data_IF_470217155974
#
_entry.id   IF_470217155974
#
_cell.length_a   1.000
_cell.length_b   1.000
_cell.length_c   1.000
_cell.angle_alpha   90.00
_cell.angle_beta   90.00
_cell.angle_gamma   90.00
#
_symmetry.space_group_name_H-M   'P 1'
#
loop_
_entity.id
_entity.type
_entity.pdbx_description
1 polymer ?
#
# COMPACT_ATOMS: atom_id res chain seq x y z
N UNK A 1 21.28 2.61 -10.60
CA UNK A 1 21.41 1.91 -9.67
C UNK A 1 22.82 1.64 -9.34
N UNK A 2 23.46 2.12 -7.99
CA UNK A 2 24.45 2.65 -7.92
C UNK A 2 25.50 1.05 -7.41
N UNK A 3 24.58 0.07 -7.47
CA UNK A 3 25.07 -1.24 -7.20
C UNK A 3 24.92 -2.35 -8.24
N UNK A 4 24.01 -2.08 -9.54
CA UNK A 4 24.33 -2.88 -10.69
C UNK A 4 25.30 -2.94 -11.50
N UNK A 5 26.15 -3.71 -11.92
CA UNK A 5 26.85 -4.45 -12.53
C UNK A 5 26.82 -3.61 -13.80
N UNK A 6 25.76 -3.99 -14.18
CA UNK A 6 25.31 -3.50 -15.60
C UNK A 6 26.03 -4.99 -17.03
N UNK A 7 26.32 -6.16 -16.03
CA UNK A 7 26.48 -7.37 -16.74
C UNK A 7 25.51 -7.90 -17.75
N UNK A 8 24.64 -7.36 -17.73
CA UNK A 8 23.19 -7.75 -18.86
C UNK A 8 22.80 -9.27 -18.64
N UNK A 9 22.88 -10.10 -17.65
CA UNK A 9 22.43 -11.61 -17.15
C UNK A 9 21.06 -11.11 -16.94
N UNK A 10 20.41 -10.72 -16.19
CA UNK A 10 19.14 -10.74 -16.03
C UNK A 10 18.54 -10.12 -17.31
N UNK A 11 19.30 -9.56 -18.47
CA UNK A 11 18.21 -9.87 -19.70
C UNK A 11 18.46 -10.66 -20.69
N UNK A 12 19.60 -11.43 -20.88
CA UNK A 12 20.34 -12.68 -21.47
C UNK A 12 19.36 -14.16 -20.70
N UNK A 13 18.90 -14.01 -19.71
CA UNK A 13 18.05 -15.21 -19.61
C UNK A 13 16.69 -14.56 -19.07
N UNK A 14 16.43 -13.67 -19.19
CA UNK A 14 15.25 -13.71 -19.44
C UNK A 14 14.49 -14.24 -21.07
N UNK A 15 13.49 -15.35 -20.62
CA UNK A 15 12.94 -16.20 -21.21
C UNK A 15 11.53 -15.36 -22.17
N UNK A 16 11.11 -14.36 -21.64
CA UNK A 16 10.19 -13.72 -22.39
C UNK A 16 10.92 -12.22 -23.07
N UNK A 17 11.88 -11.95 -22.91
CA UNK A 17 12.62 -10.46 -23.25
C UNK A 17 11.84 -9.19 -22.52
N UNK A 18 11.34 -9.61 -21.39
CA UNK A 18 10.93 -8.66 -20.69
C UNK A 18 11.63 -7.46 -19.84
N UNK A 19 12.81 -7.76 -19.91
CA UNK A 19 13.83 -6.73 -19.71
C UNK A 19 14.86 -6.23 -21.18
N UNK A 20 15.18 -5.28 -21.15
CA UNK A 20 16.15 -4.43 -21.98
C UNK A 20 16.65 -3.72 -21.13
N UNK A 21 18.12 -2.98 -21.97
CA UNK A 21 19.63 -2.68 -21.30
C UNK A 21 19.10 -1.16 -22.43
N UNK A 22 19.11 -0.23 -22.17
CA UNK A 22 19.26 1.08 -23.26
C UNK A 22 19.70 2.31 -22.37
N UNK A 23 20.91 2.87 -22.82
CA UNK A 23 21.45 3.81 -22.10
C UNK A 23 21.71 3.60 -20.47
N UNK A 24 22.03 2.92 -20.14
CA UNK A 24 22.53 2.06 -18.70
C UNK A 24 21.83 2.09 -17.57
N UNK A 25 20.23 1.62 -18.44
CA UNK A 25 19.21 1.91 -17.75
C UNK A 25 18.21 0.50 -18.09
N UNK A 26 18.28 -0.40 -17.26
CA UNK A 26 17.03 -1.43 -17.30
C UNK A 26 15.62 -0.87 -17.53
N UNK A 27 14.85 -1.16 -18.06
CA UNK A 27 13.34 -1.49 -18.44
C UNK A 27 12.86 -2.44 -18.30
N UNK A 28 11.97 -2.49 -17.84
CA UNK A 28 10.81 -3.82 -18.13
C UNK A 28 9.82 -3.68 -18.34
N UNK A 29 9.36 -4.92 -19.02
CA UNK A 29 7.72 -4.31 -19.58
C UNK A 29 7.32 -5.73 -18.44
N UNK A 30 6.28 -5.62 -18.06
CA UNK A 30 5.59 -6.53 -16.93
C UNK A 30 4.78 -7.09 -18.03
N UNK A 31 3.53 -6.87 -18.75
CA UNK A 31 2.92 -7.39 -19.90
C UNK A 31 3.53 -8.75 -20.44
N UNK A 32 4.71 -8.90 -20.45
CA UNK A 32 5.39 -10.11 -20.87
C UNK A 32 5.84 -10.75 -19.99
N UNK A 33 5.82 -10.52 -18.72
CA UNK A 33 6.82 -11.35 -17.31
C UNK A 33 5.69 -12.37 -17.28
N UNK A 34 6.81 -13.41 -17.48
CA UNK A 34 5.73 -14.85 -16.49
C UNK A 34 6.34 -15.16 -15.41
N UNK A 35 6.73 -13.92 -14.59
CA UNK A 35 7.35 -14.15 -13.34
C UNK A 35 8.79 -15.30 -12.55
N UNK A 36 9.20 -16.04 -13.84
CA UNK A 36 10.09 -17.32 -13.78
C UNK A 36 10.71 -17.08 -13.02
N UNK A 37 11.54 -16.04 -12.37
CA UNK A 37 12.60 -15.40 -11.27
C UNK A 37 14.17 -15.83 -11.88
N UNK A 38 14.20 -16.30 -13.42
CA UNK A 38 15.47 -16.61 -13.87
C UNK A 38 16.41 -15.33 -13.88
N UNK A 39 16.20 -13.84 -13.60
CA UNK A 39 16.60 -12.75 -13.80
C UNK A 39 17.15 -12.29 -12.45
N UNK A 40 16.20 -12.42 -11.21
CA UNK A 40 16.40 -12.56 -10.41
C UNK A 40 17.68 -13.47 -9.36
N UNK A 41 17.55 -14.83 -9.83
CA UNK A 41 18.63 -15.42 -9.68
C UNK A 41 19.87 -15.65 -10.44
N UNK A 42 19.95 -15.41 -11.71
CA UNK A 42 21.17 -14.98 -12.44
C UNK A 42 21.97 -13.48 -11.97
N UNK A 43 21.41 -12.48 -10.87
CA UNK A 43 21.84 -11.57 -10.42
C UNK A 43 22.77 -11.37 -9.51
N UNK A 44 24.23 -11.52 -9.89
CA UNK A 44 25.10 -10.89 -9.45
C UNK A 44 25.26 -10.06 -7.50
N UNK A 45 24.89 -9.02 -8.08
CA UNK A 45 25.08 -7.81 -7.29
C UNK A 45 23.65 -7.83 -6.36
N UNK A 46 22.30 -8.59 -6.30
CA UNK A 46 21.20 -9.12 -5.96
C UNK A 46 20.38 -7.66 -5.94
N UNK A 47 20.69 -6.94 -7.47
CA UNK A 47 20.02 -5.83 -7.61
C UNK A 47 18.61 -5.72 -7.82
N UNK A 48 18.23 -7.34 -8.85
CA UNK A 48 16.64 -7.70 -8.87
C UNK A 48 16.41 -8.62 -8.33
N UNK A 49 15.50 -8.25 -7.69
CA UNK A 49 14.34 -9.14 -5.96
C UNK A 49 13.01 -9.11 -6.81
N UNK A 50 12.32 -10.12 -6.21
CA UNK A 50 11.02 -9.90 -5.98
C UNK A 50 10.44 -9.28 -5.14
N UNK A 51 9.19 -8.26 -4.55
CA UNK A 51 8.39 -8.17 -3.82
C UNK A 51 7.86 -8.69 -3.69
N UNK A 52 7.50 -9.60 -1.96
CA UNK A 52 6.65 -10.10 -2.55
C UNK A 52 6.67 -11.85 -2.24
N UNK A 53 5.93 -12.65 -2.25
CA UNK A 53 5.82 -14.43 -2.39
C UNK A 53 4.51 -14.24 -2.66
N UNK A 54 4.13 -15.30 -3.37
CA UNK A 54 3.15 -16.04 -4.05
C UNK A 54 2.73 -17.15 -2.59
N UNK A 55 1.52 -17.22 -1.96
CA UNK A 55 1.18 -17.99 -1.22
C UNK A 55 -0.15 -17.90 -1.03
N UNK A 56 -0.83 -19.30 -0.68
CA UNK A 56 -2.00 -19.71 -0.74
C UNK A 56 -2.70 -19.08 0.58
N UNK A 57 -3.97 -19.23 0.34
CA UNK A 57 -5.01 -18.75 1.82
C UNK A 57 -4.77 -19.51 3.07
N UNK A 58 -4.47 -21.05 2.87
CA UNK A 58 -4.19 -21.52 3.97
C UNK A 58 -2.68 -21.29 4.61
N UNK A 59 -1.55 -21.03 3.71
CA UNK A 59 -0.29 -20.93 4.22
C UNK A 59 0.06 -19.09 4.79
N UNK A 60 -1.28 -18.57 4.41
CA UNK A 60 -1.48 -17.22 4.72
C UNK A 60 -2.41 -16.93 6.03
N UNK A 61 -3.22 -17.98 6.10
CA UNK A 61 -3.74 -18.06 7.75
C UNK A 61 -2.83 -18.75 8.64
N UNK A 62 -2.14 -20.47 8.65
CA UNK A 62 -1.52 -20.49 9.17
C UNK A 62 0.12 -19.61 10.18
N UNK A 63 0.12 -18.51 9.07
CA UNK A 63 0.95 -17.91 9.51
C UNK A 63 0.23 -17.04 10.57
N UNK A 64 -1.09 -16.23 10.19
CA UNK A 64 -1.47 -15.23 11.18
C UNK A 64 -1.80 -15.96 12.45
N UNK A 65 -2.30 -17.22 11.98
CA UNK A 65 -2.37 -17.91 13.12
C UNK A 65 -1.50 -18.25 14.47
N UNK A 66 -0.43 -18.87 14.19
CA UNK A 66 0.38 -19.13 14.73
C UNK A 66 1.16 -17.53 15.37
N UNK A 67 1.35 -16.47 15.37
CA UNK A 67 1.34 -15.12 15.69
C UNK A 67 0.36 -15.08 16.65
N UNK A 68 -0.93 -15.80 16.59
CA UNK A 68 -2.37 -15.06 17.51
C UNK A 68 -2.10 -14.93 18.67
N UNK A 69 -0.89 -15.63 19.64
CA UNK A 69 -0.56 -15.30 21.26
C UNK A 69 0.14 -13.77 21.11
N UNK A 70 0.93 -13.36 20.18
CA UNK A 70 1.51 -12.20 20.21
C UNK A 70 -0.04 -10.98 19.63
N UNK A 71 -1.10 -11.34 19.50
CA UNK A 71 -1.74 -9.61 19.14
C UNK A 71 -2.59 -9.13 20.25
N UNK A 72 -2.49 -10.08 21.67
CA UNK A 72 -3.16 -9.51 22.47
C UNK A 72 -4.24 -8.96 22.28
N UNK A 73 -4.52 -6.82 22.56
CA UNK A 73 -6.04 -6.36 22.15
C UNK A 73 -5.66 -5.92 20.65
N UNK A 74 -4.81 -6.39 20.28
CA UNK A 74 -4.30 -6.09 18.80
C UNK A 74 -5.10 -6.41 17.67
N UNK A 75 -4.61 -7.24 16.49
CA UNK A 75 -4.83 -7.68 15.54
C UNK A 75 -4.21 -7.88 14.00
N UNK A 76 -4.44 -8.24 12.99
CA UNK A 76 -3.62 -8.35 12.00
C UNK A 76 -4.27 -6.93 11.02
N UNK A 77 -3.35 -6.06 10.56
CA UNK A 77 -3.32 -4.67 9.61
C UNK A 77 -2.82 -5.90 8.18
N UNK A 78 -4.01 -4.98 7.27
CA UNK A 78 -3.32 -5.44 5.33
C UNK A 78 -2.53 -4.43 5.14
N UNK A 79 -1.07 -4.17 4.90
CA UNK A 79 -0.77 -3.02 4.48
C UNK A 79 0.23 -3.49 3.46
N UNK A 80 1.22 -2.72 2.32
CA UNK A 80 2.37 -3.42 2.17
C UNK A 80 2.14 -2.27 0.81
N UNK A 81 1.93 -2.63 -0.94
CA UNK A 81 1.61 -1.97 -1.46
C UNK A 81 -0.08 -1.56 -1.06
N UNK A 82 -0.95 -1.20 -1.71
CA UNK A 82 -1.96 -0.73 -1.62
C UNK A 82 -3.00 -2.42 -1.72
N UNK A 83 -3.79 -2.98 -1.02
CA UNK A 83 -4.20 -3.68 -0.60
C UNK A 83 -5.66 -3.86 -1.75
N UNK A 84 -5.98 -2.66 -2.21
CA UNK A 84 -6.81 -2.19 -3.07
C UNK A 84 -6.71 -2.87 -4.42
N UNK A 85 -5.06 -3.28 -4.45
CA UNK A 85 -4.68 -3.64 -5.90
C UNK A 85 -5.40 -4.77 -5.81
N UNK A 86 -5.64 -5.73 -4.79
CA UNK A 86 -5.65 -7.05 -4.46
C UNK A 86 -6.96 -7.52 -3.84
N UNK A 87 -8.14 -6.88 -4.29
CA UNK A 87 -9.29 -6.92 -3.31
C UNK A 87 -9.89 -7.86 -3.04
N UNK A 88 -9.69 -9.20 -3.96
CA UNK A 88 -10.69 -10.46 -3.30
C UNK A 88 -9.82 -10.70 -2.42
N UNK A 89 -8.24 -10.92 -2.65
CA UNK A 89 -7.79 -11.74 -2.11
C UNK A 89 -7.59 -11.03 -0.54
N UNK A 90 -7.02 -9.89 -0.36
CA UNK A 90 -7.37 -8.97 0.94
C UNK A 90 -8.61 -9.20 1.28
N UNK A 91 -10.03 -9.44 0.88
CA UNK A 91 -11.36 -9.55 1.05
C UNK A 91 -11.41 -10.47 1.67
N UNK A 92 -10.74 -11.94 1.13
CA UNK A 92 -10.55 -13.28 1.47
C UNK A 92 -10.12 -13.18 2.99
N UNK A 93 -8.81 -13.03 2.93
CA UNK A 93 -7.84 -12.61 4.61
C UNK A 93 -8.60 -12.32 5.49
N UNK A 94 -9.30 -10.57 5.30
CA UNK A 94 -10.07 -9.89 6.55
C UNK A 94 -11.39 -10.91 6.81
N UNK A 95 -12.44 -11.37 6.18
CA UNK A 95 -13.29 -12.96 6.55
C UNK A 95 -13.25 -13.87 6.90
N UNK A 96 -11.28 -14.40 6.52
CA UNK A 96 -11.14 -15.43 7.29
C UNK A 96 -10.67 -15.12 8.87
N UNK A 97 -10.04 -13.70 8.83
CA UNK A 97 -9.82 -13.51 10.37
C UNK A 97 -10.46 -13.30 11.02
N UNK A 98 -11.67 -12.74 10.77
CA UNK A 98 -13.12 -12.97 11.27
C UNK A 98 -13.86 -14.01 11.80
N UNK A 99 -13.62 -14.88 10.75
CA UNK A 99 -13.89 -16.39 10.86
C UNK A 99 -13.22 -17.03 12.31
N UNK A 100 -11.93 -16.44 12.83
CA UNK A 100 -11.35 -16.78 13.90
C UNK A 100 -11.58 -16.09 14.79
N UNK A 101 -12.08 -14.69 14.59
CA UNK A 101 -12.44 -13.54 15.95
C UNK A 101 -10.94 -12.99 16.18
N UNK A 102 -9.84 -12.64 14.98
CA UNK A 102 -8.94 -11.82 14.86
C UNK A 102 -9.34 -10.43 14.10
N UNK A 103 -8.95 -9.36 15.22
CA UNK A 103 -9.74 -8.48 14.62
C UNK A 103 -8.60 -7.65 13.80
N UNK A 104 -9.16 -6.76 12.53
CA UNK A 104 -8.18 -6.65 11.42
C UNK A 104 -8.26 -5.21 10.81
N UNK A 105 -7.20 -4.28 10.91
CA UNK A 105 -7.29 -3.28 10.31
C UNK A 105 -6.55 -3.28 8.40
N UNK A 106 -7.15 -2.25 7.96
CA UNK A 106 -6.60 -2.27 6.19
C UNK A 106 -5.82 -0.87 6.33
N UNK A 107 -4.86 -0.47 5.53
CA UNK A 107 -3.66 0.47 5.15
C UNK A 107 -4.36 0.58 4.17
N UNK A 108 -4.66 1.79 3.16
CA UNK A 108 -5.00 2.57 1.97
C UNK A 108 -5.19 3.70 1.43
N UNK A 109 -4.64 4.25 0.27
CA UNK A 109 -4.88 5.15 -0.26
C UNK A 109 -6.46 5.46 -0.33
N UNK A 110 -7.36 4.77 -0.16
CA UNK A 110 -9.12 4.98 -0.23
C UNK A 110 -9.29 5.54 -1.88
N UNK A 111 -8.28 5.08 -3.04
CA UNK A 111 -8.45 6.09 -4.27
C UNK A 111 -9.19 4.28 -4.55
N UNK A 112 -10.28 4.36 -4.76
CA UNK A 112 -11.49 3.35 -5.74
C UNK A 112 -12.52 3.97 -6.31
N UNK A 113 -13.14 2.86 -6.76
CA UNK A 113 -14.48 3.37 -7.50
C UNK A 113 -15.22 3.32 -6.02
N UNK A 114 -16.53 3.83 -5.68
CA UNK A 114 -17.28 3.72 -4.38
C UNK A 114 -17.50 2.10 -3.95
N UNK A 115 -18.30 1.78 -5.10
CA UNK A 115 -19.18 0.71 -4.83
C UNK A 115 -17.62 -0.65 -4.54
N UNK A 116 -16.56 -0.76 -4.88
CA UNK A 116 -15.12 -1.27 -5.09
C UNK A 116 -15.12 -1.43 -3.64
N UNK A 117 -14.58 0.06 -3.24
CA UNK A 117 -14.26 0.55 -1.60
C UNK A 117 -15.04 -0.31 -1.18
N UNK A 118 -16.65 0.02 -1.03
CA UNK A 118 -17.75 -0.40 -0.23
C UNK A 118 -17.20 -2.08 0.17
N UNK A 119 -17.57 -2.63 -0.88
CA UNK A 119 -17.26 -4.18 -0.34
C UNK A 119 -15.85 -4.39 0.08
N UNK A 120 -14.67 -3.69 -0.33
CA UNK A 120 -13.49 -4.07 0.23
C UNK A 120 -13.27 -4.08 1.52
N UNK A 121 -14.01 -2.97 2.18
CA UNK A 121 -13.69 -2.40 3.74
C UNK A 121 -14.65 -3.20 4.60
N UNK A 122 -15.83 -3.97 3.85
CA UNK A 122 -16.88 -4.89 4.45
C UNK A 122 -16.38 -5.39 5.85
N UNK A 123 -15.26 -6.10 5.41
CA UNK A 123 -14.94 -6.98 6.23
C UNK A 123 -13.60 -6.48 7.62
N UNK A 124 -13.58 -5.70 7.30
CA UNK A 124 -12.25 -4.49 8.04
C UNK A 124 -12.99 -3.82 9.52
N UNK A 125 -12.75 -4.08 10.33
CA UNK A 125 -13.20 -3.60 11.79
C UNK A 125 -13.00 -1.94 12.00
N UNK A 126 -11.16 -1.39 11.13
CA UNK A 126 -10.51 -0.43 11.26
C UNK A 126 -10.01 -0.23 9.92
N UNK A 127 -10.02 1.45 9.43
CA UNK A 127 -9.70 1.52 8.30
C UNK A 127 -8.67 2.32 8.37
N UNK A 128 -7.21 2.38 8.26
CA UNK A 128 -6.37 3.23 7.80
C UNK A 128 -6.37 3.80 6.47
N UNK A 129 -6.69 5.69 6.22
CA UNK A 129 -6.50 6.36 4.71
C UNK A 129 -5.31 7.31 4.97
N UNK A 130 -4.54 6.56 3.92
CA UNK A 130 -3.33 7.69 4.00
C UNK A 130 -3.48 8.81 3.02
N UNK A 131 -3.61 9.94 3.27
CA UNK A 131 -3.84 11.13 3.39
C UNK A 131 -2.32 11.85 2.51
N UNK A 132 -2.21 11.50 1.63
CA UNK A 132 -0.75 11.95 0.72
C UNK A 132 -0.74 14.19 1.36
N UNK A 133 -1.87 14.37 0.75
CA UNK A 133 -1.41 15.91 1.01
C UNK A 133 -3.16 16.59 1.11
N UNK A 134 -3.38 17.32 1.98
CA UNK A 134 -4.72 18.05 1.96
C UNK A 134 -4.99 19.30 0.78
N UNK A 135 -3.98 19.85 -0.30
CA UNK A 135 -4.72 20.51 -1.18
C UNK A 135 -4.37 19.50 -2.50
N UNK A 136 -5.67 19.77 -3.07
CA UNK A 136 -5.27 19.03 -4.13
C UNK A 136 -4.68 18.98 -5.30
N UNK A 137 -4.45 20.20 -5.38
CA UNK A 137 -2.97 20.75 -6.90
C UNK A 137 -2.05 19.88 -6.35
N UNK A 138 -1.87 20.10 -4.99
CA UNK A 138 -0.13 19.49 -4.42
C UNK A 138 -0.79 17.60 -4.27
N UNK A 139 -1.62 17.15 -4.33
CA UNK A 139 -1.95 15.83 -4.25
C UNK A 139 -2.31 15.39 -5.52
N UNK A 140 -2.82 15.93 -6.88
CA UNK A 140 -2.52 15.25 -8.26
C UNK A 140 -1.08 15.99 -8.76
N UNK A 141 -0.22 16.62 -7.93
CA UNK A 141 1.46 16.99 -8.39
C UNK A 141 1.71 15.83 -8.00
N UNK A 142 1.74 15.31 -6.52
CA UNK A 142 2.80 14.50 -6.51
C UNK A 142 2.12 12.63 -6.37
N UNK A 143 1.33 12.67 -6.86
CA UNK A 143 0.15 11.35 -6.71
C UNK A 143 -0.15 10.88 -9.00
N UNK A 144 -0.31 11.95 -9.33
CA UNK A 144 -0.91 11.79 -10.28
C UNK A 144 -2.64 11.95 -10.58
N UNK A 145 -2.94 11.90 -9.39
CA UNK A 145 -4.59 11.91 -8.95
C UNK A 145 -5.21 12.90 -8.22
N UNK A 146 -6.26 13.36 -8.15
CA UNK A 146 -7.07 13.54 -6.90
C UNK A 146 -7.17 13.37 -5.87
N UNK A 147 -7.77 13.93 -4.51
CA UNK A 147 -7.78 13.51 -3.54
C UNK A 147 -9.57 13.57 -3.45
N UNK A 148 -10.07 13.73 -4.44
CA UNK A 148 -11.80 13.98 -4.42
C UNK A 148 -12.42 12.58 -3.72
N UNK A 149 -11.79 11.36 -5.14
CA UNK A 149 -12.68 10.13 -4.13
C UNK A 149 -12.00 9.73 -3.18
N UNK A 150 -10.89 9.96 -2.64
CA UNK A 150 -10.72 9.57 -1.37
C UNK A 150 -11.28 9.74 -0.11
N UNK A 151 -11.49 11.33 -0.31
CA UNK A 151 -12.03 11.76 0.79
C UNK A 151 -13.86 11.80 0.61
N UNK A 152 -14.77 11.26 -0.44
CA UNK A 152 -15.76 10.74 -0.54
C UNK A 152 -15.94 9.32 -0.08
N UNK A 153 -14.78 8.62 -0.15
CA UNK A 153 -14.91 7.07 0.11
C UNK A 153 -14.62 7.39 1.69
N UNK A 154 -13.90 8.04 2.15
CA UNK A 154 -13.35 8.47 3.62
C UNK A 154 -14.59 8.81 4.21
N UNK A 155 -15.54 9.53 4.05
CA UNK A 155 -16.97 10.63 4.51
C UNK A 155 -17.54 9.30 3.91
N UNK A 156 -17.88 8.21 3.49
CA UNK A 156 -18.70 6.84 3.20
C UNK A 156 -18.02 6.03 4.63
N UNK A 157 -17.14 5.70 4.81
CA UNK A 157 -16.16 4.94 5.84
C UNK A 157 -17.00 4.98 6.93
N UNK A 158 -16.80 6.53 7.47
CA UNK A 158 -17.50 6.91 8.74
C UNK A 158 -18.90 6.87 8.59
N UNK A 159 -19.84 7.07 7.45
CA UNK A 159 -21.42 7.24 7.92
C UNK A 159 -22.00 6.01 7.54
N UNK A 160 -21.09 4.67 7.55
CA UNK A 160 -21.46 3.44 7.97
C UNK A 160 -21.37 2.51 9.18
N UNK A 161 -20.35 3.73 10.05
CA UNK A 161 -20.06 3.78 11.41
C UNK A 161 -18.76 2.88 11.55
N UNK A 162 -18.04 2.95 10.67
CA UNK A 162 -16.05 2.17 10.42
C UNK A 162 -15.40 3.05 11.12
N UNK A 163 -14.35 2.59 11.98
CA UNK A 163 -13.28 3.09 12.74
C UNK A 163 -12.07 3.89 11.52
N UNK A 164 -12.18 4.73 11.33
CA UNK A 164 -10.94 5.42 11.02
C UNK A 164 -10.28 5.95 11.08
N UNK A 165 -9.01 6.15 10.79
CA UNK A 165 -7.91 6.73 11.42
C UNK A 165 -7.16 7.19 9.79
N UNK A 166 -6.89 8.91 9.93
CA UNK A 166 -5.90 9.22 8.62
C UNK A 166 -4.82 9.40 8.74
N UNK A 167 -3.92 8.39 8.18
CA UNK A 167 -2.31 8.59 8.16
C UNK A 167 -2.04 9.51 7.36
N UNK A 168 -0.28 10.25 8.02
CA UNK A 168 -0.09 11.37 7.15
C UNK A 168 1.18 11.23 7.25
N UNK A 169 2.06 11.35 6.09
CA UNK A 169 3.13 11.70 6.05
C UNK A 169 4.23 12.57 5.92
N UNK A 170 4.64 13.47 7.30
CA UNK A 170 5.27 14.50 7.61
C UNK A 170 6.57 14.35 6.48
N UNK A 171 6.52 15.13 5.04
CA UNK A 171 7.21 15.15 4.44
C UNK A 171 8.33 16.57 4.46
N UNK A 172 10.00 16.95 4.64
CA UNK A 172 10.59 17.76 4.93
C UNK A 172 10.22 18.98 3.67
N UNK A 173 9.92 20.20 3.80
CA UNK A 173 10.05 21.33 2.38
C UNK A 173 8.17 20.86 1.41
N UNK A 174 7.64 19.52 2.05
CA UNK A 174 6.54 19.44 1.22
C UNK A 174 5.30 20.08 1.91
N UNK A 175 5.26 19.42 3.25
CA UNK A 175 4.25 19.66 3.93
C UNK A 175 4.07 19.44 5.81
N UNK A 176 5.59 20.37 5.99
CA UNK A 176 6.07 20.15 7.37
C UNK A 176 5.62 21.73 8.27
N UNK A 177 4.96 22.81 8.01
CA UNK A 177 5.02 23.57 8.18
C UNK A 177 3.86 23.54 8.82
N UNK A 178 3.71 24.74 9.96
CA UNK A 178 2.62 25.15 10.77
C UNK A 178 1.49 25.56 10.53
N UNK A 179 1.56 26.19 8.85
CA UNK A 179 0.79 26.31 7.66
C UNK A 179 -0.62 24.81 7.55
N UNK A 180 0.85 23.93 6.91
CA UNK A 180 0.19 22.71 6.69
C UNK A 180 -0.54 21.98 7.76
N UNK A 181 0.05 22.03 8.63
CA UNK A 181 -0.67 21.49 10.00
C UNK A 181 -2.34 21.95 10.39
N UNK A 182 -2.64 23.08 10.34
CA UNK A 182 -3.60 24.12 10.37
C UNK A 182 -4.65 23.77 9.49
N UNK A 183 -3.98 23.43 8.12
CA UNK A 183 -4.63 23.04 6.56
C UNK A 183 -4.92 21.71 7.34
N UNK A 184 -4.13 20.64 7.93
CA UNK A 184 -4.55 19.29 7.77
C UNK A 184 -5.83 19.25 8.80
N UNK A 185 -6.05 20.05 9.96
CA UNK A 185 -6.50 20.27 11.04
C UNK A 185 -8.15 20.64 10.01
N UNK A 186 -8.34 21.73 9.82
CA UNK A 186 -9.06 22.07 8.98
C UNK A 186 -9.78 20.88 8.19
N UNK A 187 -9.09 20.46 7.07
CA UNK A 187 -9.84 19.46 6.65
C UNK A 187 -10.09 17.78 7.31
N UNK A 188 -9.40 17.54 8.10
CA UNK A 188 -9.64 16.79 8.71
C UNK A 188 -10.93 17.28 9.79
N UNK A 189 -11.48 18.01 10.50
CA UNK A 189 -12.04 18.48 11.07
C UNK A 189 -13.89 18.86 10.09
N UNK A 190 -13.59 19.07 8.85
CA UNK A 190 -14.77 19.12 8.22
C UNK A 190 -15.30 17.52 7.69
N UNK A 191 -14.67 16.84 7.87
CA UNK A 191 -14.44 15.12 7.20
C UNK A 191 -15.16 14.71 8.89
N UNK A 192 -14.81 15.00 10.00
CA UNK A 192 -15.61 14.33 11.76
C UNK A 192 -14.21 13.70 11.75
N UNK A 193 -12.39 13.66 11.28
CA UNK A 193 -12.37 13.21 11.81
C UNK A 193 -11.26 13.00 13.16
N UNK A 194 -10.93 11.98 14.35
CA UNK A 194 -11.14 12.46 15.47
C UNK A 194 -9.65 11.43 15.57
N UNK A 195 -9.08 10.24 14.54
CA UNK A 195 -7.90 9.61 14.65
C UNK A 195 -7.33 10.10 13.49
N UNK A 196 -5.94 10.62 14.27
CA UNK A 196 -4.84 11.01 12.92
C UNK A 196 -3.14 10.40 13.36
N UNK A 197 -2.55 9.96 12.46
CA UNK A 197 -1.03 9.21 12.65
C UNK A 197 -0.53 9.77 11.74
N UNK A 198 0.60 10.68 12.73
CA UNK A 198 1.56 11.27 12.15
C UNK A 198 2.85 10.09 11.98
N UNK A 199 3.53 10.08 10.53
CA UNK A 199 4.70 9.46 9.91
C UNK A 199 5.75 10.11 9.77
N UNK A 200 6.51 10.59 9.81
CA UNK A 200 8.21 10.79 9.73
C UNK A 200 8.59 10.21 8.35
N UNK A 201 8.78 11.33 7.28
CA UNK A 201 9.39 10.93 6.45
C UNK A 201 10.61 9.57 6.16
N UNK A 202 10.59 8.79 6.02
CA UNK A 202 11.92 8.01 5.63
C UNK A 202 12.17 7.84 4.42
N UNK A 203 13.75 7.49 4.10
CA UNK A 203 14.36 7.30 3.30
C UNK A 203 14.63 5.83 2.55
N UNK A 204 14.09 4.98 3.57
CA UNK A 204 14.31 3.44 3.69
C UNK A 204 13.53 2.99 2.25
N UNK A 205 13.48 3.21 0.96
CA UNK A 205 12.63 2.67 -0.22
C UNK A 205 13.66 3.00 -1.30
N UNK A 206 14.86 4.00 -1.32
CA UNK A 206 15.32 4.36 -2.44
C UNK A 206 16.84 3.76 -2.90
#
# INVERSE_FOLDING_TARGET
SKHCLYCNLCVSECPTGSLAFSDNRLTFTPDTCTFCRACTDHCPSRMLHFVGQMMDMDEIMEKILADRELYGNGGVILSGGDPLMQPEAATAVLKKCKEHGIRTAIETTAFAKPLAFSRFIANADMIIIDLKHYSEKKYVQFTGVSNHSILENLDFAISIGKKVAVRITITPGINDTLIDARRYAHLLSEHHIRHVILLSYSNLGI
#
